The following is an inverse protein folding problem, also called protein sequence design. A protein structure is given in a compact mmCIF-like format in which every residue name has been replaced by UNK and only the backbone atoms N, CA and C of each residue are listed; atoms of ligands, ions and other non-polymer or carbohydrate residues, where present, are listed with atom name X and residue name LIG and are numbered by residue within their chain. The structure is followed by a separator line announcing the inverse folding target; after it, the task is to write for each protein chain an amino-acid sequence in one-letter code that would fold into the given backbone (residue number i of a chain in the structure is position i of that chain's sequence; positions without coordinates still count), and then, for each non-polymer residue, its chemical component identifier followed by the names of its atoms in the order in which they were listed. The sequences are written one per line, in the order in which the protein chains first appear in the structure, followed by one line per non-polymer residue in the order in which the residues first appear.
data_IF_763122109387
#
_entry.id   IF_763122109387
#
_cell.length_a   1.000
_cell.length_b   1.000
_cell.length_c   1.000
_cell.angle_alpha   90.00
_cell.angle_beta   90.00
_cell.angle_gamma   90.00
#
_symmetry.space_group_name_H-M   'P 1'
#
loop_
_entity.id
_entity.type
_entity.pdbx_description
1 polymer ?
#
# COMPACT_ATOMS: atom_id res chain seq x y z
N UNK A 1 36.87 5.65 8.75
CA UNK A 1 35.81 4.80 8.19
C UNK A 1 34.81 5.10 8.44
N UNK A 2 34.32 6.51 9.45
CA UNK A 2 32.63 6.32 9.53
C UNK A 2 32.29 7.41 8.44
N UNK A 3 32.49 8.06 7.54
CA UNK A 3 31.83 8.68 6.45
C UNK A 3 31.48 7.90 4.94
N UNK A 4 31.76 6.55 5.16
CA UNK A 4 30.99 5.77 3.90
C UNK A 4 29.15 5.17 4.57
N UNK A 5 29.20 4.99 6.02
CA UNK A 5 28.14 4.50 6.54
C UNK A 5 26.98 5.50 6.75
N UNK A 6 27.75 7.09 7.06
CA UNK A 6 26.33 8.15 7.08
C UNK A 6 25.95 8.74 5.83
N UNK A 7 26.64 8.05 4.67
CA UNK A 7 26.14 8.70 3.30
C UNK A 7 25.39 7.46 2.82
N UNK A 8 25.70 6.40 2.50
CA UNK A 8 24.60 5.29 2.59
C UNK A 8 23.16 5.24 3.44
N UNK A 9 23.66 5.93 4.55
CA UNK A 9 22.04 5.84 5.51
C UNK A 9 21.09 6.73 5.26
N UNK A 10 21.80 7.96 5.02
CA UNK A 10 21.54 9.21 3.99
C UNK A 10 20.65 8.80 2.84
N UNK A 11 21.27 8.27 1.24
CA UNK A 11 20.82 8.05 0.72
C UNK A 11 19.75 7.04 0.18
N UNK A 12 19.92 6.13 1.38
CA UNK A 12 18.31 5.15 2.11
C UNK A 12 17.04 6.20 2.57
N UNK A 13 17.20 6.91 3.16
CA UNK A 13 16.51 7.84 3.75
C UNK A 13 15.70 8.53 2.32
N UNK A 14 16.43 9.45 1.62
CA UNK A 14 16.06 10.20 0.27
C UNK A 14 15.32 8.91 -0.50
N UNK A 15 15.68 7.86 -0.66
CA UNK A 15 15.04 7.12 -1.47
C UNK A 15 13.81 6.40 -1.08
N UNK A 16 13.68 6.14 0.37
CA UNK A 16 12.34 5.91 0.94
C UNK A 16 12.27 7.10 1.16
N UNK A 17 12.09 8.29 1.21
CA UNK A 17 11.19 9.68 0.98
C UNK A 17 10.87 10.13 -0.34
N UNK A 18 11.58 9.07 -1.63
CA UNK A 18 11.16 9.59 -2.70
C UNK A 18 9.74 8.86 -3.13
N UNK A 19 10.16 7.44 -2.83
CA UNK A 19 8.78 6.15 -2.63
C UNK A 19 7.71 6.85 -2.28
N UNK A 20 7.66 7.07 -0.92
CA UNK A 20 6.70 7.91 0.10
C UNK A 20 6.06 8.89 -0.68
N UNK A 21 6.54 9.81 -1.18
CA UNK A 21 6.15 10.99 -1.87
C UNK A 21 5.20 10.16 -3.60
N UNK A 22 5.75 9.60 -3.98
CA UNK A 22 4.81 8.81 -4.95
C UNK A 22 3.84 8.07 -4.42
N UNK A 23 3.87 7.35 -3.32
CA UNK A 23 2.44 7.04 -2.49
C UNK A 23 1.89 7.77 -1.87
N UNK A 24 1.95 8.99 -1.89
CA UNK A 24 0.78 9.47 -0.96
C UNK A 24 0.18 10.18 -2.59
N UNK A 25 1.19 10.75 -3.51
CA UNK A 25 0.34 10.73 -5.28
C UNK A 25 -0.40 9.72 -5.67
N UNK A 26 -0.02 8.41 -6.00
CA UNK A 26 -0.46 7.17 -6.25
C UNK A 26 -2.26 7.25 -4.91
N UNK A 27 -2.17 7.52 -3.99
CA UNK A 27 -3.18 6.98 -2.83
C UNK A 27 -4.19 8.56 -2.66
N UNK A 28 -3.94 9.44 -3.30
CA UNK A 28 -4.71 10.33 -3.75
C UNK A 28 -5.17 10.37 -5.17
N UNK A 29 -4.36 10.11 -5.88
CA UNK A 29 -5.62 9.44 -7.32
C UNK A 29 -6.34 8.27 -7.21
N UNK A 30 -6.07 7.38 -6.04
CA UNK A 30 -6.66 6.36 -6.01
C UNK A 30 -8.15 6.39 -5.10
N UNK A 31 -7.68 7.80 -4.39
CA UNK A 31 -8.81 8.21 -3.50
C UNK A 31 -9.77 9.44 -4.68
N UNK A 32 -9.56 9.51 -5.91
CA UNK A 32 -10.22 10.83 -6.86
C UNK A 32 -11.22 9.63 -7.52
N UNK A 33 -10.22 8.22 -8.19
CA UNK A 33 -10.95 7.40 -8.87
C UNK A 33 -12.23 6.55 -8.25
N UNK A 34 -12.21 6.55 -6.43
CA UNK A 34 -12.84 5.89 -5.77
C UNK A 34 -14.38 6.90 -5.76
N UNK A 35 -14.18 8.01 -5.80
CA UNK A 35 -14.82 9.22 -6.44
C UNK A 35 -16.16 8.97 -7.04
N UNK A 36 -15.67 7.90 -8.20
CA UNK A 36 -16.35 8.07 -9.77
C UNK A 36 -16.97 6.34 -9.68
N UNK A 37 -16.79 5.85 -9.39
CA UNK A 37 -16.74 4.26 -9.23
C UNK A 37 -16.96 3.63 -8.00
N UNK A 38 -17.99 2.91 -7.94
CA UNK A 38 -18.11 1.76 -7.37
C UNK A 38 -17.25 0.43 -7.36
N UNK A 39 -16.32 0.71 -5.77
CA UNK A 39 -15.10 -0.47 -5.27
C UNK A 39 -15.96 -0.84 -4.32
N UNK A 40 -15.08 -2.13 -3.98
CA UNK A 40 -14.98 -2.95 -3.00
C UNK A 40 -13.53 -3.27 -2.38
N UNK A 41 -13.71 -3.52 -0.74
CA UNK A 41 -12.42 -3.44 -0.27
C UNK A 41 -11.81 -4.69 -1.00
N UNK A 42 -10.24 -4.37 -0.48
CA UNK A 42 -9.55 -5.70 -1.47
C UNK A 42 -8.80 -5.57 -2.99
N UNK A 43 -9.90 -4.73 -3.14
CA UNK A 43 -9.75 -4.37 -5.06
C UNK A 43 -8.50 -3.89 -5.34
N UNK A 44 -7.96 -3.98 -6.04
CA UNK A 44 -7.22 -2.93 -7.01
C UNK A 44 -7.75 -1.79 -7.97
N UNK A 45 -8.16 -0.61 -7.18
CA UNK A 45 -8.21 0.49 -7.96
C UNK A 45 -7.32 1.15 -8.89
N UNK A 46 -6.42 0.74 -8.92
CA UNK A 46 -4.96 1.73 -10.20
C UNK A 46 -3.97 0.62 -9.89
N UNK A 47 -3.41 0.56 -11.04
CA UNK A 47 -2.24 -0.38 -11.33
C UNK A 47 -1.46 0.42 -12.12
N UNK A 48 -0.04 0.60 -11.91
CA UNK A 48 1.04 1.57 -13.13
C UNK A 48 2.10 0.40 -12.97
N UNK A 49 2.38 0.01 -14.17
CA UNK A 49 4.30 -1.18 -14.49
C UNK A 49 4.91 0.06 -15.05
N UNK A 50 6.07 0.36 -14.05
CA UNK A 50 7.09 0.67 -14.34
C UNK A 50 7.84 -0.19 -14.78
N UNK A 51 9.53 0.05 -15.31
CA UNK A 51 10.68 -0.55 -15.56
C UNK A 51 11.50 -1.95 -14.31
N UNK A 52 10.97 -1.53 -13.17
CA UNK A 52 11.16 -2.78 -12.62
C UNK A 52 10.38 -2.34 -10.90
N UNK A 53 9.22 -1.87 -10.86
CA UNK A 53 8.24 -2.07 -10.42
C UNK A 53 6.53 -1.83 -10.49
N UNK A 54 6.21 -3.02 -10.02
CA UNK A 54 4.73 -2.37 -10.34
C UNK A 54 4.69 -1.46 -9.06
N UNK A 55 3.34 -0.77 -9.23
CA UNK A 55 2.45 0.14 -8.26
C UNK A 55 1.23 0.07 -8.26
N UNK A 56 0.32 -0.44 -7.35
CA UNK A 56 -0.74 -1.02 -7.08
C UNK A 56 -1.03 -0.03 -5.95
N UNK A 57 -2.81 0.52 -6.06
CA UNK A 57 -3.41 1.16 -5.18
C UNK A 57 -5.19 0.25 -4.68
N UNK A 58 -4.79 -0.23 -3.57
CA UNK A 58 -5.85 -1.00 -2.83
C UNK A 58 -7.12 -0.06 -2.33
N UNK A 59 -8.38 -0.66 -2.88
CA UNK A 59 -9.59 -0.13 -1.99
C UNK A 59 -9.24 -0.58 -0.58
N UNK A 60 -9.31 0.03 0.99
CA UNK A 60 -9.53 -1.03 1.77
C UNK A 60 -11.30 -0.09 2.51
N UNK A 61 -11.39 1.16 2.40
CA UNK A 61 -12.79 1.12 2.98
C UNK A 61 -12.77 3.05 2.65
N UNK A 62 -13.72 3.78 2.93
CA UNK A 62 -13.96 4.98 2.32
C UNK A 62 -12.85 5.86 2.73
N UNK A 63 -12.62 5.85 3.75
CA UNK A 63 -11.06 6.85 4.31
C UNK A 63 -9.85 5.80 4.39
N UNK A 64 -9.77 4.85 3.79
CA UNK A 64 -8.43 4.25 3.65
C UNK A 64 -7.86 3.22 2.57
N UNK A 65 -6.86 3.41 1.98
CA UNK A 65 -6.23 3.29 0.88
C UNK A 65 -5.04 2.27 1.48
N UNK A 66 -4.45 1.09 0.62
CA UNK A 66 -3.17 0.72 0.58
C UNK A 66 -2.40 0.81 -0.90
N UNK A 67 -1.39 1.19 -0.94
CA UNK A 67 -0.21 1.52 -1.69
C UNK A 67 0.66 0.64 -1.66
N UNK A 68 1.07 -0.35 -2.77
CA UNK A 68 2.22 -1.27 -3.01
C UNK A 68 2.99 -1.31 -4.05
N UNK A 69 4.62 -1.00 -3.44
CA UNK A 69 4.95 -1.43 -4.83
C UNK A 69 6.11 -2.35 -4.58
N UNK A 70 6.00 -3.21 -5.46
CA UNK A 70 6.14 -4.56 -5.91
C UNK A 70 7.27 -5.01 -7.35
N UNK A 71 8.35 -5.42 -6.73
CA UNK A 71 8.89 -5.50 -7.70
C UNK A 71 8.55 -6.25 -9.35
N UNK A 72 8.54 -5.83 -10.70
CA UNK A 72 7.56 -6.06 -11.43
C UNK A 72 7.75 -7.17 -12.05
N UNK A 73 9.27 -8.22 -11.42
CA UNK A 73 9.40 -9.29 -11.96
C UNK A 73 8.77 -10.63 -11.06
N UNK A 74 7.47 -9.77 -11.19
CA UNK A 74 6.22 -10.75 -9.82
C UNK A 74 5.01 -11.67 -10.89
N UNK A 75 4.75 -12.40 -11.41
CA UNK A 75 3.73 -13.02 -12.64
C UNK A 75 2.42 -12.47 -12.04
N UNK A 76 1.66 -12.33 -10.37
CA UNK A 76 0.89 -11.98 -10.31
C UNK A 76 0.49 -10.64 -9.24
N UNK A 77 -0.58 -10.26 -8.84
CA UNK A 77 -0.92 -9.07 -8.25
C UNK A 77 -0.44 -8.90 -6.46
N UNK A 78 0.06 -8.32 -5.76
CA UNK A 78 0.15 -8.83 -4.12
C UNK A 78 -1.30 -8.66 -3.66
N UNK A 79 -1.16 -10.43 -3.00
CA UNK A 79 -2.23 -10.49 -1.83
C UNK A 79 -1.78 -9.70 -0.74
N UNK A 80 -2.62 -8.32 -0.29
CA UNK A 80 -2.30 -7.29 0.77
C UNK A 80 -2.36 -8.43 2.09
N UNK A 81 -3.66 -9.24 2.10
CA UNK A 81 -3.63 -10.28 3.31
C UNK A 81 -2.41 -11.12 3.36
N UNK A 82 -1.64 -11.54 2.39
CA UNK A 82 -0.53 -12.54 2.51
C UNK A 82 0.58 -12.08 3.17
N UNK A 83 1.15 -12.30 4.00
CA UNK A 83 2.43 -11.71 4.34
C UNK A 83 3.48 -12.59 3.68
N UNK A 84 3.50 -13.29 3.00
CA UNK A 84 4.66 -13.82 2.17
C UNK A 84 4.44 -13.44 0.80
N UNK A 85 3.51 -12.48 0.70
CA UNK A 85 3.18 -11.41 -0.53
C UNK A 85 3.69 -10.39 -0.34
N UNK A 86 3.52 -9.58 0.44
CA UNK A 86 4.35 -8.61 1.23
C UNK A 86 5.55 -8.18 1.16
N UNK A 87 5.78 -9.37 1.61
CA UNK A 87 7.46 -9.81 1.45
C UNK A 87 8.27 -9.43 0.62
N UNK A 88 9.23 -7.86 0.62
CA UNK A 88 10.30 -7.77 -0.46
C UNK A 88 9.25 -6.41 -1.00
N UNK A 89 8.12 -6.40 -0.71
CA UNK A 89 7.52 -4.88 -1.10
C UNK A 89 7.97 -3.95 -0.35
N UNK A 90 7.74 -2.95 -0.79
CA UNK A 90 7.40 -1.65 0.17
C UNK A 90 5.70 -1.23 0.12
N UNK A 91 4.94 -1.17 1.31
CA UNK A 91 3.59 -1.00 1.58
C UNK A 91 2.99 0.00 2.38
N UNK A 92 2.25 0.74 2.19
CA UNK A 92 1.91 1.87 3.29
C UNK A 92 0.42 1.48 3.25
N UNK A 93 -0.46 1.59 4.50
CA UNK A 93 -1.74 1.99 4.31
C UNK A 93 -1.72 3.33 4.83
N UNK A 94 -2.70 4.26 4.01
CA UNK A 94 -2.89 5.43 3.95
C UNK A 94 -4.36 6.02 4.81
N UNK A 95 -4.32 6.60 5.57
CA UNK A 95 -6.05 6.97 6.26
C UNK A 95 -5.94 8.37 5.36
N UNK A 96 -6.85 9.41 4.95
CA UNK A 96 -7.64 10.40 4.86
C UNK A 96 -8.62 10.75 5.53
N UNK A 97 -7.98 12.22 6.04
CA UNK A 97 -9.03 13.19 6.97
C UNK A 97 -9.33 13.79 6.27
N UNK A 98 -10.96 13.31 5.85
CA UNK A 98 -11.87 14.49 5.02
C UNK A 98 -11.77 15.66 5.48
N UNK A 99 -11.77 15.84 7.06
CA UNK A 99 -12.37 17.21 7.62
C UNK A 99 -11.07 17.86 6.87
N UNK A 100 -10.02 18.10 7.71
CA UNK A 100 -8.70 18.48 7.01
C UNK A 100 -7.77 18.00 5.72
N UNK A 101 -8.52 17.57 5.30
CA UNK A 101 -7.87 17.58 3.67
C UNK A 101 -6.48 16.97 3.88
N UNK A 102 -6.29 15.82 4.02
CA UNK A 102 -4.90 15.32 4.83
C UNK A 102 -4.90 14.02 4.85
N UNK A 103 -3.64 13.15 4.28
CA UNK A 103 -3.32 12.22 4.59
C UNK A 103 -2.28 11.67 5.34
N UNK A 104 -2.45 10.20 6.15
CA UNK A 104 -1.46 10.12 7.31
C UNK A 104 -1.39 8.75 6.97
N UNK A 105 -0.15 8.55 7.48
CA UNK A 105 0.52 6.86 7.58
C UNK A 105 0.02 5.95 8.50
N UNK A 106 -1.11 4.52 8.76
CA UNK A 106 -1.37 4.39 9.33
C UNK A 106 -0.36 3.01 9.60
N UNK A 107 0.12 2.21 8.92
CA UNK A 107 1.13 1.47 9.05
C UNK A 107 1.85 1.17 7.82
N UNK A 108 3.29 0.77 7.65
CA UNK A 108 4.27 0.88 6.95
C UNK A 108 4.93 -0.56 7.40
N UNK A 109 4.50 -1.22 6.26
CA UNK A 109 4.87 -2.82 6.28
C UNK A 109 6.92 -2.92 6.66
N UNK A 110 7.72 -2.11 6.61
CA UNK A 110 8.77 -2.03 7.14
C UNK A 110 9.14 -1.15 8.47
N UNK A 111 7.65 -0.93 8.73
CA UNK A 111 8.09 -0.34 10.82
C UNK A 111 7.71 -1.47 11.31
N UNK A 112 6.57 -2.11 10.89
CA UNK A 112 5.59 -2.98 11.78
C UNK A 112 5.45 -4.45 11.46
N UNK A 113 6.17 -4.75 10.06
CA UNK A 113 6.51 -6.01 9.76
C UNK A 113 5.53 -6.71 8.94
N UNK A 114 5.89 -7.65 8.11
CA UNK A 114 5.19 -7.84 7.02
C UNK A 114 3.62 -8.40 7.38
N UNK A 115 3.94 -9.33 8.31
CA UNK A 115 2.43 -10.29 9.01
C UNK A 115 2.28 -9.81 10.25
N UNK A 116 2.27 -8.60 10.46
CA UNK A 116 1.48 -7.62 11.33
C UNK A 116 0.73 -6.75 10.29
N UNK A 117 1.46 -5.97 9.22
CA UNK A 117 0.82 -5.23 8.15
C UNK A 117 -0.25 -6.21 7.60
N UNK A 118 -0.02 -7.89 7.02
CA UNK A 118 -0.87 -8.28 6.53
C UNK A 118 -2.44 -8.68 7.21
N UNK A 119 -2.13 -9.02 8.36
CA UNK A 119 -2.95 -8.89 9.79
C UNK A 119 -3.69 -7.70 9.28
N UNK A 120 -3.41 -6.41 9.63
CA UNK A 120 -4.07 -5.28 9.44
C UNK A 120 -5.19 -5.46 7.99
N UNK A 121 -4.48 -5.29 7.44
CA UNK A 121 -4.96 -5.56 5.95
C UNK A 121 -6.49 -6.47 5.91
N UNK A 122 -6.20 -7.06 6.73
CA UNK A 122 -7.53 -8.34 6.92
C UNK A 122 -8.55 -7.78 7.72
N UNK A 123 -7.95 -6.84 8.48
CA UNK A 123 -9.39 -5.94 8.99
C UNK A 123 -9.83 -5.28 8.16
N UNK A 124 -9.19 -4.93 6.92
CA UNK A 124 -10.30 -3.84 6.71
C UNK A 124 -10.72 -4.36 4.84
N UNK A 125 -10.01 -5.51 4.91
CA UNK A 125 -11.00 -6.77 4.13
C UNK A 125 -11.85 -7.76 4.14
N UNK A 126 -13.31 -7.74 4.47
CA UNK A 126 -14.19 -8.66 4.34
C UNK A 126 -13.76 -9.45 4.07
N UNK A 127 -13.93 -10.98 4.50
CA UNK A 127 -14.05 -12.58 3.93
C UNK A 127 -15.34 -12.34 3.30
N UNK A 128 -14.89 -12.32 1.79
CA UNK A 128 -15.67 -12.41 0.61
C UNK A 128 -16.64 -13.39 0.55
N UNK A 129 -16.44 -14.82 1.81
CA UNK A 129 -16.66 -16.00 1.42
C UNK A 129 -18.00 -15.91 2.55
N UNK A 130 -18.48 -15.08 3.21
CA UNK A 130 -19.36 -14.89 4.26
C UNK A 130 -20.92 -14.41 3.49
N UNK A 131 -20.54 -13.71 2.37
CA UNK A 131 -21.70 -13.31 2.09
C UNK A 131 -22.26 -13.85 0.65
N UNK A 132 -21.30 -14.40 0.21
CA UNK A 132 -21.33 -15.46 -1.18
C UNK A 132 -22.42 -16.84 -0.68
N UNK A 133 -22.43 -17.62 0.48
CA UNK A 133 -23.15 -18.81 0.87
C UNK A 133 -23.37 -18.16 2.45
N UNK A 134 -24.63 -17.76 2.57
CA UNK A 134 -25.19 -17.80 4.22
C UNK A 134 -25.50 -19.01 4.44
N UNK A 135 -25.51 -19.65 5.67
CA UNK A 135 -26.14 -20.74 6.07
C UNK A 135 -27.01 -21.24 6.08
#
# INVERSE_FOLDING_TARGET
MSEQIDTESKSSDEAVKTLLNKAYQLAELGRVWATSHFTYAGVIMLMELGSNLSYEVYYLNPDHLAVVFAPESRETMVDLCSASDIKGCQAWIFKYDSHHGRWSIEAWNKQIGDRAFANLARHFVPDQTADLFPS
#
